data_IF_711073237696
#
_entry.id   IF_711073237696
#
_cell.length_a   1.000
_cell.length_b   1.000
_cell.length_c   1.000
_cell.angle_alpha   90.00
_cell.angle_beta   90.00
_cell.angle_gamma   90.00
#
_symmetry.space_group_name_H-M   'P 1'
#
loop_
_entity.id
_entity.type
_entity.pdbx_description
1 polymer ?
#
# COMPACT_ATOMS: atom_id res chain seq x y z
N UNK A 1 9.24 34.88 -17.41
CA UNK A 1 7.98 34.14 -17.33
C UNK A 1 8.35 32.64 -16.98
N UNK A 2 8.85 31.95 -16.50
CA UNK A 2 8.69 30.42 -17.12
C UNK A 2 9.22 29.24 -15.85
N UNK A 3 10.25 29.91 -15.06
CA UNK A 3 10.32 28.44 -13.83
C UNK A 3 9.17 28.21 -12.71
N UNK A 4 8.43 28.99 -12.66
CA UNK A 4 7.21 28.73 -11.76
C UNK A 4 6.11 28.15 -12.46
N UNK A 5 5.96 28.17 -13.45
CA UNK A 5 5.07 27.14 -14.41
C UNK A 5 5.63 26.07 -14.99
N UNK A 6 6.93 25.66 -15.06
CA UNK A 6 7.15 24.42 -15.24
C UNK A 6 7.43 23.64 -13.90
N UNK A 7 7.58 24.72 -12.74
CA UNK A 7 7.68 23.91 -11.45
C UNK A 7 6.27 23.53 -10.84
N UNK A 8 5.19 23.80 -11.37
CA UNK A 8 3.64 23.91 -11.20
C UNK A 8 3.36 22.92 -11.75
N UNK A 9 4.02 22.21 -13.54
CA UNK A 9 3.88 21.31 -14.23
C UNK A 9 4.31 19.75 -13.97
N UNK A 10 5.43 20.01 -13.43
CA UNK A 10 6.06 18.32 -12.93
C UNK A 10 5.70 18.30 -11.43
N UNK A 11 4.69 19.17 -10.15
CA UNK A 11 4.21 18.79 -9.51
C UNK A 11 3.10 17.98 -9.59
N UNK A 12 2.20 18.70 -10.04
CA UNK A 12 0.70 18.28 -11.08
C UNK A 12 0.93 16.60 -11.35
N UNK A 13 1.82 16.54 -12.18
CA UNK A 13 2.84 15.50 -12.91
C UNK A 13 2.66 13.87 -11.68
N UNK A 14 3.18 14.42 -10.75
CA UNK A 14 3.67 13.82 -9.50
C UNK A 14 2.21 13.40 -8.68
N UNK A 15 1.78 14.21 -8.11
CA UNK A 15 0.24 14.13 -8.08
C UNK A 15 -0.58 13.36 -8.22
N UNK A 16 -0.93 13.42 -10.00
CA UNK A 16 -1.61 12.80 -10.45
C UNK A 16 -1.31 11.27 -10.81
N UNK A 17 0.22 11.44 -10.86
CA UNK A 17 1.08 9.32 -10.31
C UNK A 17 0.51 9.17 -9.26
N UNK A 18 0.33 9.66 -8.03
CA UNK A 18 0.54 9.29 -6.48
C UNK A 18 -1.23 9.07 -7.03
N UNK A 19 -1.97 10.01 -7.34
CA UNK A 19 -3.71 9.43 -7.23
C UNK A 19 -4.15 8.22 -8.37
N UNK A 20 -3.45 7.86 -9.15
CA UNK A 20 -3.22 7.43 -10.12
C UNK A 20 -2.94 5.97 -9.18
N UNK A 21 -2.16 5.77 -8.53
CA UNK A 21 -1.42 4.75 -7.99
C UNK A 21 -2.29 4.09 -7.12
N UNK A 22 -2.90 5.27 -6.06
CA UNK A 22 -3.72 5.09 -4.75
C UNK A 22 -5.19 4.43 -5.14
N UNK A 23 -5.90 4.96 -6.61
CA UNK A 23 -6.29 4.43 -7.13
C UNK A 23 -6.79 3.29 -7.42
N UNK A 24 -5.40 3.03 -8.05
CA UNK A 24 -5.29 1.50 -8.61
C UNK A 24 -5.32 0.64 -7.08
N UNK A 25 -4.58 0.95 -6.02
CA UNK A 25 -4.79 0.40 -4.68
C UNK A 25 -5.72 -0.08 -4.50
N UNK A 26 -6.87 1.05 -4.45
CA UNK A 26 -8.13 1.32 -3.64
C UNK A 26 -9.16 -0.02 -4.30
N UNK A 27 -9.19 0.44 -5.65
CA UNK A 27 -9.80 -0.87 -6.52
C UNK A 27 -9.69 -2.45 -6.68
N UNK A 28 -8.64 -2.68 -5.78
CA UNK A 28 -8.29 -4.34 -5.40
C UNK A 28 -8.31 -4.49 -3.65
N UNK A 29 -8.67 -3.71 -2.87
CA UNK A 29 -8.57 -3.81 -1.64
C UNK A 29 -9.35 -5.02 -1.39
N UNK A 30 -10.68 -4.76 -2.31
CA UNK A 30 -11.73 -5.86 -1.94
C UNK A 30 -11.45 -7.14 -2.35
N UNK A 31 -10.38 -7.35 -3.49
CA UNK A 31 -9.71 -8.79 -3.41
C UNK A 31 -9.35 -9.02 -2.38
N UNK A 32 -9.38 -8.52 -1.37
CA UNK A 32 -8.07 -9.49 -0.09
C UNK A 32 -8.95 -9.79 0.67
N UNK A 33 -9.11 -11.13 1.47
CA UNK A 33 -9.93 -11.75 2.02
C UNK A 33 -9.29 -12.50 3.06
N UNK A 34 -9.75 -12.82 4.04
CA UNK A 34 -9.32 -13.60 5.20
C UNK A 34 -8.58 -12.21 6.21
N UNK A 35 -8.87 -12.74 7.52
CA UNK A 35 -9.05 -11.38 8.97
C UNK A 35 -7.54 -11.01 8.92
N UNK A 36 -6.33 -12.24 8.49
CA UNK A 36 -4.77 -11.94 8.75
C UNK A 36 -4.18 -11.03 7.67
N UNK A 37 -4.50 -11.37 6.46
CA UNK A 37 -4.78 -10.28 5.52
C UNK A 37 -5.22 -9.33 4.93
N UNK A 38 -6.53 -8.74 5.85
CA UNK A 38 -6.93 -7.63 5.62
C UNK A 38 -6.23 -6.94 7.19
N UNK A 39 -6.08 -7.79 8.07
CA UNK A 39 -5.16 -6.87 9.00
C UNK A 39 -3.86 -6.43 8.82
N UNK A 40 -3.12 -7.46 8.03
CA UNK A 40 -1.73 -6.91 7.63
C UNK A 40 -1.82 -5.68 6.78
N UNK A 41 -2.98 -6.16 6.02
CA UNK A 41 -2.68 -5.03 5.04
C UNK A 41 -3.42 -3.29 5.18
N UNK A 42 -4.20 -3.64 6.39
CA UNK A 42 -4.45 -2.28 7.02
C UNK A 42 -3.30 -1.18 7.81
N UNK A 43 -2.42 -2.31 8.48
CA UNK A 43 -1.88 -1.70 9.01
C UNK A 43 -0.67 -1.12 8.16
N UNK A 44 -0.05 -1.94 7.37
CA UNK A 44 0.35 -1.45 5.82
C UNK A 44 0.14 -0.06 5.35
N UNK A 45 -1.08 -0.18 4.94
CA UNK A 45 -1.65 1.68 4.47
C UNK A 45 -1.61 2.32 5.92
N UNK A 46 -1.63 2.54 7.31
CA UNK A 46 -1.61 3.15 8.07
C UNK A 46 0.54 3.31 8.33
N UNK A 47 0.88 2.58 7.42
CA UNK A 47 2.43 3.15 7.05
C UNK A 47 3.02 2.46 8.62
N UNK A 48 2.68 1.17 9.66
CA UNK A 48 3.19 0.67 10.41
C UNK A 48 4.14 -0.24 9.66
N UNK A 49 5.54 -0.36 10.22
CA UNK A 49 6.80 -1.19 9.52
C UNK A 49 6.01 -3.20 10.07
N UNK A 50 6.61 -3.90 9.82
CA UNK A 50 6.40 -5.49 9.65
C UNK A 50 7.00 -5.93 10.85
N UNK A 51 7.85 -5.00 11.73
CA UNK A 51 8.33 -5.45 13.00
C UNK A 51 7.40 -5.47 14.09
N UNK A 52 6.07 -3.94 13.99
CA UNK A 52 5.12 -3.61 14.50
C UNK A 52 3.87 -4.39 14.27
N UNK A 53 4.03 -4.79 12.89
CA UNK A 53 2.87 -5.73 12.87
C UNK A 53 2.79 -6.99 13.03
N UNK A 54 4.79 -7.86 13.19
CA UNK A 54 4.78 -8.71 13.93
C UNK A 54 4.27 -9.14 15.68
N UNK A 55 5.05 -7.92 16.26
CA UNK A 55 4.40 -7.80 17.01
C UNK A 55 2.85 -8.06 17.49
N UNK A 56 2.12 -7.21 16.78
CA UNK A 56 0.89 -6.80 17.06
C UNK A 56 0.15 -8.25 16.59
N UNK A 57 0.55 -8.93 15.65
CA UNK A 57 0.02 -10.28 15.49
C UNK A 57 0.18 -11.90 16.31
N UNK A 58 1.71 -11.23 17.27
CA UNK A 58 1.94 -12.37 17.32
C UNK A 58 2.86 -13.65 16.36
N UNK A 59 3.14 -13.01 15.34
CA UNK A 59 3.92 -13.28 14.37
C UNK A 59 5.51 -13.47 14.02
N UNK A 60 6.09 -13.98 13.28
CA UNK A 60 7.45 -13.75 12.94
C UNK A 60 7.79 -12.34 11.95
N UNK A 61 9.01 -12.10 11.54
CA UNK A 61 8.80 -11.23 10.32
C UNK A 61 8.58 -11.52 9.03
N UNK A 62 9.11 -12.82 9.29
CA UNK A 62 8.98 -14.42 7.82
C UNK A 62 7.79 -14.53 7.65
N UNK A 63 6.94 -14.22 8.76
CA UNK A 63 5.65 -15.02 8.71
C UNK A 63 4.76 -13.63 7.60
N UNK A 64 5.03 -12.34 8.37
CA UNK A 64 3.95 -10.58 8.10
C UNK A 64 4.47 -11.02 6.64
N UNK A 65 6.03 -11.07 6.10
CA UNK A 65 6.36 -11.46 4.44
C UNK A 65 5.49 -12.12 3.82
N UNK A 66 5.44 -13.80 4.09
CA UNK A 66 4.44 -14.48 3.51
C UNK A 66 3.18 -13.83 3.57
N UNK A 67 2.11 -13.07 4.62
CA UNK A 67 0.95 -12.64 4.61
C UNK A 67 1.02 -11.73 3.35
N UNK A 68 1.87 -10.69 3.07
CA UNK A 68 1.98 -9.22 2.54
C UNK A 68 2.18 -10.09 1.25
N UNK A 69 2.67 -11.04 0.48
CA UNK A 69 3.18 -11.84 -0.42
C UNK A 69 1.64 -12.45 -1.35
N UNK A 70 0.51 -13.19 0.24
CA UNK A 70 -0.48 -13.52 -0.37
C UNK A 70 -1.59 -12.29 -0.89
N UNK A 71 -1.71 -11.59 0.00
CA UNK A 71 -2.23 -10.15 -0.43
C UNK A 71 -1.99 -9.40 -1.46
N UNK A 72 -0.74 -9.18 -2.21
CA UNK A 72 -0.36 -9.20 -3.13
C UNK A 72 -0.85 -9.78 -4.08
N UNK A 73 -0.55 -11.23 -4.23
CA UNK A 73 -1.57 -12.63 -5.23
C UNK A 73 -2.84 -12.24 -5.07
N UNK A 74 -3.49 -11.90 -3.97
CA UNK A 74 -4.97 -11.60 -4.17
C UNK A 74 -5.19 -10.56 -5.21
N UNK A 75 -4.82 -9.33 -4.84
CA UNK A 75 -4.82 -7.89 -5.51
C UNK A 75 -4.57 -8.45 -6.76
N UNK A 76 -3.61 -9.34 -7.67
CA UNK A 76 -3.24 -9.34 -9.00
C UNK A 76 -4.37 -11.03 -9.33
N UNK A 77 -4.95 -11.48 -8.91
CA UNK A 77 -6.02 -12.02 -9.55
C UNK A 77 -7.29 -11.65 -9.77
#
# INVERSE_FOLDING_TARGET
MHAHVQIRAAREVRINKTKNELLMVQNLIDKVTGDIEQEVLYWLLEGMPFSWNGAKLNMSHTSVQRVRERVIHMMMK
#
